data_IF_961197184081
#
_entry.id   IF_961197184081
#
_cell.length_a   1.000
_cell.length_b   1.000
_cell.length_c   1.000
_cell.angle_alpha   90.00
_cell.angle_beta   90.00
_cell.angle_gamma   90.00
#
_symmetry.space_group_name_H-M   'P 1'
#
loop_
_entity.id
_entity.type
_entity.pdbx_description
1 polymer ?
#
# COMPACT_ATOMS: atom_id res chain seq x y z
N UNK A 1 -22.23 12.72 -3.34
CA UNK A 1 -21.28 11.79 -4.42
C UNK A 1 -21.22 12.65 -5.81
N UNK A 2 -19.94 12.18 -6.41
CA UNK A 2 -19.65 13.30 -7.56
C UNK A 2 -19.42 14.36 -7.16
N UNK A 3 -18.81 15.07 -6.52
CA UNK A 3 -17.82 16.41 -6.46
C UNK A 3 -16.48 15.81 -6.40
N UNK A 4 -16.15 17.31 -7.27
CA UNK A 4 -14.57 16.98 -7.58
C UNK A 4 -13.48 16.76 -6.27
N UNK A 5 -12.45 15.80 -6.39
CA UNK A 5 -11.58 15.48 -5.47
C UNK A 5 -10.86 16.64 -4.72
N UNK A 6 -10.94 17.87 -5.30
CA UNK A 6 -10.26 18.94 -4.47
C UNK A 6 -11.15 19.28 -3.71
N UNK A 7 -12.31 19.18 -3.46
CA UNK A 7 -13.15 19.52 -2.06
C UNK A 7 -13.35 18.88 -1.05
N UNK A 8 -11.74 17.47 -0.55
CA UNK A 8 -11.64 17.00 0.06
C UNK A 8 -10.03 17.79 0.34
N UNK A 9 -9.33 18.14 1.52
CA UNK A 9 -7.80 18.91 1.02
C UNK A 9 -7.06 18.27 2.61
N UNK A 10 -6.20 17.29 2.05
CA UNK A 10 -5.24 17.54 2.95
C UNK A 10 -5.23 18.59 4.41
N UNK A 11 -5.26 18.05 5.54
CA UNK A 11 -4.97 19.65 6.57
C UNK A 11 -3.19 18.76 7.25
N UNK A 12 -3.80 17.61 7.99
CA UNK A 12 -2.86 17.05 8.57
C UNK A 12 -2.00 16.04 8.04
N UNK A 13 -0.92 15.68 8.07
CA UNK A 13 -0.62 14.33 8.18
C UNK A 13 0.66 13.53 9.25
N UNK A 14 0.00 12.60 9.51
CA UNK A 14 1.08 11.61 10.77
C UNK A 14 1.53 10.29 9.67
N UNK A 15 2.40 10.17 9.86
CA UNK A 15 3.29 9.04 9.12
C UNK A 15 4.29 8.31 10.19
N UNK A 16 4.58 6.93 10.29
CA UNK A 16 5.34 6.01 10.81
C UNK A 16 5.69 4.70 9.77
N UNK A 17 7.23 4.93 10.16
CA UNK A 17 7.64 3.64 9.37
C UNK A 17 8.59 2.51 10.19
N UNK A 18 8.45 1.24 10.09
CA UNK A 18 9.23 0.84 10.76
C UNK A 18 9.78 -0.78 10.18
N UNK A 19 11.22 -1.50 10.69
CA UNK A 19 11.38 -2.56 10.22
C UNK A 19 11.31 -3.62 11.31
N UNK A 20 10.31 -4.58 10.98
CA UNK A 20 10.19 -5.58 12.28
C UNK A 20 10.32 -6.84 11.79
N UNK A 21 10.79 -6.67 10.60
CA UNK A 21 11.35 -8.34 10.04
C UNK A 21 12.76 -8.43 9.54
N UNK A 22 12.75 -7.79 8.44
CA UNK A 22 14.21 -7.90 7.38
C UNK A 22 15.43 -7.40 7.73
N UNK A 23 15.35 -6.60 8.57
CA UNK A 23 16.75 -6.28 9.30
C UNK A 23 17.18 -7.37 10.85
N UNK A 24 16.22 -8.69 10.55
CA UNK A 24 16.55 -9.52 11.79
C UNK A 24 17.57 -10.08 11.27
N UNK A 25 18.66 -10.52 12.35
CA UNK A 25 19.60 -10.90 11.49
C UNK A 25 19.38 -12.66 11.06
N UNK A 26 18.20 -13.40 11.33
CA UNK A 26 17.80 -14.39 11.14
C UNK A 26 16.97 -14.54 9.49
N UNK A 27 16.30 -13.51 9.19
CA UNK A 27 15.33 -12.94 8.44
C UNK A 27 16.62 -12.22 7.23
N UNK A 28 17.41 -11.17 7.68
CA UNK A 28 18.66 -11.13 6.39
C UNK A 28 19.09 -11.56 5.84
N UNK A 29 19.86 -13.00 7.06
CA UNK A 29 20.59 -14.29 6.68
C UNK A 29 19.72 -14.71 5.17
N UNK A 30 18.48 -15.19 5.55
CA UNK A 30 17.83 -16.04 4.16
C UNK A 30 17.26 -14.94 3.53
N UNK A 31 17.01 -13.74 3.36
CA UNK A 31 16.41 -13.25 1.95
C UNK A 31 18.11 -12.98 1.39
N UNK A 32 19.29 -12.87 1.86
CA UNK A 32 20.38 -12.99 1.09
C UNK A 32 21.32 -14.01 0.40
N UNK A 33 20.40 -15.64 1.13
CA UNK A 33 20.23 -16.80 0.66
C UNK A 33 19.13 -16.68 -0.91
N UNK A 34 18.30 -16.40 -0.80
CA UNK A 34 16.93 -16.32 -1.35
C UNK A 34 17.07 -15.25 -2.59
N UNK A 35 17.66 -14.14 -2.44
CA UNK A 35 17.70 -12.92 -3.18
C UNK A 35 19.23 -12.79 -3.78
N UNK A 36 20.10 -13.45 -3.57
CA UNK A 36 21.26 -12.84 -3.39
C UNK A 36 22.10 -12.06 -2.93
N UNK A 37 23.03 -11.25 -3.54
CA UNK A 37 24.20 -10.09 -3.16
C UNK A 37 23.12 -8.54 -3.52
N UNK A 38 22.56 -8.51 -4.43
CA UNK A 38 21.76 -6.64 -4.45
C UNK A 38 20.58 -6.16 -3.75
N UNK A 39 20.05 -7.21 -2.75
CA UNK A 39 19.22 -7.53 -1.35
C UNK A 39 19.86 -7.43 0.01
N UNK A 40 20.74 -6.56 0.33
CA UNK A 40 21.58 -6.67 2.38
C UNK A 40 20.43 -5.75 2.72
N UNK A 41 19.18 -6.31 3.91
CA UNK A 41 18.68 -5.13 4.74
C UNK A 41 19.65 -4.64 6.07
N UNK A 42 20.92 -5.49 5.81
CA UNK A 42 21.67 -5.74 7.16
C UNK A 42 22.54 -4.34 6.75
N UNK A 43 22.75 -3.43 5.68
CA UNK A 43 23.22 -2.39 5.00
C UNK A 43 22.56 -1.23 4.20
N UNK A 44 21.81 -1.67 3.72
CA UNK A 44 20.83 -0.69 3.07
C UNK A 44 19.34 -1.28 3.33
N UNK A 45 18.84 -0.78 4.67
CA UNK A 45 17.38 -1.46 5.20
C UNK A 45 16.35 -0.41 4.67
N UNK A 46 15.32 -0.68 3.98
CA UNK A 46 14.18 0.11 3.72
C UNK A 46 12.98 -0.17 5.05
N UNK A 47 12.12 0.11 5.13
CA UNK A 47 11.02 -0.28 6.48
C UNK A 47 10.00 -1.44 5.50
N UNK A 48 9.78 -2.22 6.80
CA UNK A 48 8.60 -3.29 5.99
C UNK A 48 7.47 -3.23 6.90
N UNK A 49 7.21 -2.05 7.78
CA UNK A 49 5.93 -1.66 7.61
C UNK A 49 5.80 -0.48 7.81
N UNK A 50 4.78 0.15 7.39
CA UNK A 50 4.59 1.88 7.28
C UNK A 50 2.57 1.88 7.50
N UNK A 51 2.78 3.00 8.43
CA UNK A 51 1.47 3.49 8.60
C UNK A 51 0.93 5.18 8.51
N UNK A 52 -0.23 5.55 8.26
CA UNK A 52 -0.02 6.90 7.60
C UNK A 52 -1.41 7.20 7.73
N UNK A 53 -1.87 8.00 8.88
CA UNK A 53 -2.91 9.23 9.13
C UNK A 53 -3.02 10.56 8.39
N UNK A 54 -3.91 10.79 7.50
CA UNK A 54 -4.27 12.08 7.25
C UNK A 54 -5.51 12.65 7.45
N UNK A 55 -5.62 13.86 7.92
CA UNK A 55 -7.03 14.66 7.99
C UNK A 55 -6.92 15.30 6.76
N UNK A 56 -8.70 15.34 6.88
CA UNK A 56 -8.73 16.39 5.64
C UNK A 56 -10.02 17.29 5.81
N UNK A 57 -9.53 18.38 5.60
CA UNK A 57 -10.75 18.99 5.65
C UNK A 57 -11.47 19.47 4.40
N UNK A 58 -13.13 19.16 4.81
CA UNK A 58 -13.91 19.60 3.12
C UNK A 58 -14.44 20.75 3.33
N UNK A 59 -14.98 21.06 2.06
CA UNK A 59 -15.30 22.42 1.49
C UNK A 59 -16.24 22.82 2.62
N UNK A 60 -17.08 22.28 3.02
CA UNK A 60 -18.08 22.32 4.15
C UNK A 60 -17.95 22.55 5.73
N UNK A 61 -16.92 22.45 5.64
CA UNK A 61 -15.74 22.74 7.01
C UNK A 61 -16.07 21.63 7.88
N UNK A 62 -16.15 20.01 7.42
CA UNK A 62 -16.24 18.56 8.35
C UNK A 62 -14.82 18.30 8.00
N UNK A 63 -14.59 17.35 8.98
CA UNK A 63 -13.01 16.72 9.13
C UNK A 63 -13.53 15.31 8.03
N UNK A 64 -12.45 14.83 7.55
CA UNK A 64 -12.46 13.50 6.92
C UNK A 64 -10.89 12.53 7.55
N UNK A 65 -11.16 11.40 7.96
CA UNK A 65 -9.81 11.06 8.05
C UNK A 65 -9.56 9.74 6.90
N UNK A 66 -8.46 9.95 6.91
CA UNK A 66 -8.23 8.30 6.13
C UNK A 66 -6.71 8.39 6.62
N UNK A 67 -6.72 6.60 6.91
CA UNK A 67 -5.81 5.59 7.53
C UNK A 67 -4.95 4.78 5.97
N UNK A 68 -4.12 4.71 6.18
CA UNK A 68 -3.75 3.44 5.37
C UNK A 68 -2.69 3.04 6.17
N UNK A 69 -2.33 1.52 6.01
CA UNK A 69 -1.00 0.31 6.76
C UNK A 69 -0.97 -0.66 5.44
N UNK A 70 1.00 -0.71 5.42
CA UNK A 70 0.95 -1.56 4.47
C UNK A 70 2.64 -1.95 5.02
N UNK A 71 2.35 -3.69 4.66
CA UNK A 71 3.31 -4.18 5.61
C UNK A 71 3.86 -5.46 4.66
N UNK A 72 5.05 -5.71 4.27
CA UNK A 72 5.98 -6.64 3.79
C UNK A 72 6.24 -7.94 4.77
N UNK A 73 5.54 -7.66 6.13
CA UNK A 73 6.09 -8.88 6.91
C UNK A 73 4.51 -9.67 7.16
N UNK A 74 3.55 -9.13 6.47
CA UNK A 74 1.85 -10.26 6.12
C UNK A 74 2.22 -11.40 5.54
N UNK A 75 1.63 -12.53 6.77
CA UNK A 75 1.21 -13.74 6.16
C UNK A 75 0.57 -13.96 6.21
N UNK A 76 0.02 -14.50 4.98
CA UNK A 76 -0.95 -15.13 4.73
C UNK A 76 -1.36 -15.60 3.59
N UNK A 77 -2.46 -16.18 2.62
CA UNK A 77 -2.21 -16.97 1.47
C UNK A 77 -2.26 -16.43 0.29
N UNK A 78 -2.00 -15.20 0.51
CA UNK A 78 -1.56 -14.09 -0.79
C UNK A 78 -1.75 -12.59 -0.81
N UNK A 79 -1.42 -11.92 -1.59
CA UNK A 79 -1.53 -10.54 -1.17
C UNK A 79 -2.61 -9.67 -0.79
N UNK A 80 -3.14 -9.15 0.49
CA UNK A 80 -4.25 -8.25 0.86
C UNK A 80 -4.27 -7.01 0.39
N UNK A 81 -5.41 -6.95 -0.48
CA UNK A 81 -5.55 -5.36 -0.14
C UNK A 81 -6.73 -5.33 0.46
N UNK A 82 -7.18 -4.29 1.64
CA UNK A 82 -8.62 -4.38 2.45
C UNK A 82 -8.92 -2.88 2.61
N UNK A 83 -9.43 -2.14 2.31
CA UNK A 83 -10.49 -0.59 2.76
C UNK A 83 -11.68 -0.96 3.26
N UNK A 84 -11.88 0.16 4.20
CA UNK A 84 -13.57 0.12 4.95
C UNK A 84 -13.97 1.87 4.21
N UNK A 85 -14.58 2.20 4.32
CA UNK A 85 -15.36 3.38 4.18
C UNK A 85 -16.40 3.83 4.79
N UNK A 86 -16.36 4.40 5.93
CA UNK A 86 -17.63 4.62 6.69
C UNK A 86 -18.15 6.16 6.94
N UNK A 87 -19.65 6.35 6.67
CA UNK A 87 -20.18 7.44 6.68
C UNK A 87 -21.30 7.24 7.76
N UNK A 88 -21.64 8.51 8.18
CA UNK A 88 -22.86 8.73 9.39
C UNK A 88 -23.94 7.64 9.20
N UNK A 89 -24.23 7.44 7.69
CA UNK A 89 -25.21 6.65 7.48
C UNK A 89 -25.10 5.72 6.24
N UNK A 90 -23.98 5.26 6.27
CA UNK A 90 -23.10 4.44 5.36
C UNK A 90 -22.04 3.71 5.94
N UNK A 91 -21.96 2.45 5.45
CA UNK A 91 -20.52 1.63 5.59
C UNK A 91 -20.08 0.66 4.33
N UNK A 92 -18.92 1.09 3.55
CA UNK A 92 -18.45 0.04 2.85
C UNK A 92 -16.96 -0.30 3.12
N UNK A 93 -16.78 -2.36 2.55
CA UNK A 93 -15.74 -2.67 2.85
C UNK A 93 -15.39 -3.90 1.92
N UNK A 94 -14.42 -3.70 1.26
CA UNK A 94 -13.81 -4.62 0.68
C UNK A 94 -12.26 -5.31 0.99
N UNK A 95 -12.22 -6.53 0.70
CA UNK A 95 -11.29 -7.02 0.58
C UNK A 95 -10.75 -8.33 -0.25
N UNK A 96 -9.73 -8.42 -1.01
CA UNK A 96 -9.12 -9.28 -1.83
C UNK A 96 -9.07 -10.41 -1.69
N UNK A 97 -8.89 -11.24 -0.38
CA UNK A 97 -8.89 -12.29 0.03
C UNK A 97 -10.34 -12.92 0.57
N UNK A 98 -11.23 -11.86 0.61
CA UNK A 98 -12.27 -12.31 0.90
C UNK A 98 -13.17 -13.19 -0.65
N UNK A 99 -12.71 -14.10 -0.83
CA UNK A 99 -13.16 -14.63 -2.81
C UNK A 99 -14.49 -15.54 -2.05
N UNK A 100 -15.15 -15.52 -2.88
CA UNK A 100 -16.65 -16.36 -2.95
C UNK A 100 -15.88 -17.62 -3.35
N UNK A 101 -14.89 -17.98 -3.60
CA UNK A 101 -14.59 -19.50 -3.36
C UNK A 101 -12.95 -19.82 -3.06
N UNK A 102 -12.94 -21.15 -2.17
CA UNK A 102 -12.27 -21.12 -1.38
C UNK A 102 -11.96 -22.88 -1.57
N UNK A 103 -10.84 -23.04 -1.47
CA UNK A 103 -9.88 -24.57 -1.69
C UNK A 103 -9.70 -24.85 -0.11
N UNK A 104 -9.75 -26.15 0.68
CA UNK A 104 -9.11 -26.63 1.52
C UNK A 104 -7.62 -28.24 1.21
N UNK A 105 -6.46 -27.55 1.41
CA UNK A 105 -5.70 -28.71 1.25
C UNK A 105 -5.25 -29.43 2.44
N UNK A 106 -5.00 -30.73 2.68
CA UNK A 106 -4.66 -31.14 3.68
C UNK A 106 -2.88 -31.45 3.65
N UNK A 107 -2.41 -31.43 4.79
CA UNK A 107 -0.79 -31.64 4.97
C UNK A 107 -0.45 -32.47 4.01
N UNK A 108 -1.24 -34.19 3.31
CA UNK A 108 -0.52 -34.76 2.37
C UNK A 108 -0.80 -34.24 1.15
N UNK A 109 -0.87 -33.22 0.62
CA UNK A 109 -1.13 -32.74 -0.46
C UNK A 109 0.19 -31.83 -0.57
N UNK A 110 1.10 -32.02 -1.07
CA UNK A 110 2.22 -31.66 -1.34
C UNK A 110 3.11 -31.07 -2.79
N UNK A 111 3.54 -30.29 -2.80
CA UNK A 111 3.69 -29.06 -3.88
C UNK A 111 4.77 -27.93 -4.21
N UNK A 112 5.34 -27.85 -5.11
CA UNK A 112 6.01 -26.73 -5.06
C UNK A 112 5.74 -25.47 -5.61
N UNK A 113 5.39 -24.17 -4.06
CA UNK A 113 5.51 -23.02 -4.28
C UNK A 113 5.31 -21.93 -5.96
N UNK A 114 3.91 -22.03 -6.23
CA UNK A 114 3.46 -21.84 -7.32
C UNK A 114 2.26 -20.54 -6.71
N UNK A 115 1.65 -19.65 -8.16
CA UNK A 115 1.26 -18.49 -8.16
C UNK A 115 -0.14 -19.12 -8.70
N UNK A 116 -0.89 -19.89 -8.76
CA UNK A 116 -1.79 -20.55 -9.29
C UNK A 116 -3.19 -20.20 -8.71
N UNK A 117 -2.97 -20.17 -7.51
CA UNK A 117 -4.18 -19.82 -7.04
C UNK A 117 -4.79 -18.56 -6.15
N UNK A 118 -3.32 -17.64 -6.08
CA UNK A 118 -3.22 -15.93 -5.96
C UNK A 118 -2.00 -16.02 -5.54
N UNK A 119 -1.86 -14.57 -6.12
CA UNK A 119 -0.86 -13.68 -6.17
C UNK A 119 0.24 -13.95 -4.84
N UNK A 120 1.72 -14.15 -4.64
CA UNK A 120 2.63 -13.70 -3.44
C UNK A 120 1.94 -15.13 -2.50
N UNK A 121 1.24 -16.27 -2.91
CA UNK A 121 1.13 -17.37 -1.89
C UNK A 121 2.42 -17.71 -0.93
N UNK A 122 2.03 -17.54 0.14
CA UNK A 122 3.26 -17.89 1.02
C UNK A 122 3.15 -19.28 1.33
N UNK A 123 1.96 -19.77 1.35
CA UNK A 123 1.30 -21.66 1.96
C UNK A 123 0.79 -22.33 0.75
N UNK A 124 0.80 -23.63 1.06
CA UNK A 124 0.16 -24.56 0.11
C UNK A 124 -0.91 -25.44 0.74
N UNK A 125 -1.05 -25.32 2.05
CA UNK A 125 -1.80 -25.82 2.69
C UNK A 125 -2.71 -25.65 3.59
N UNK A 126 -4.24 -25.71 3.86
CA UNK A 126 -4.84 -25.14 4.60
C UNK A 126 -5.81 -24.58 3.70
N UNK A 127 -6.64 -23.64 4.55
CA UNK A 127 -7.62 -23.09 3.75
C UNK A 127 -6.96 -21.49 2.88
N UNK A 128 -7.41 -21.80 1.48
CA UNK A 128 -6.99 -21.08 0.66
C UNK A 128 -7.76 -20.18 -0.44
N UNK A 129 -8.28 -18.82 -0.13
CA UNK A 129 -9.19 -18.14 -0.92
C UNK A 129 -8.36 -18.62 -2.61
N UNK A 130 -9.58 -18.81 -3.41
CA UNK A 130 -9.00 -18.40 -5.13
C UNK A 130 -9.50 -17.48 -5.99
N UNK A 131 -8.45 -16.26 -6.25
CA UNK A 131 -8.99 -15.06 -7.37
C UNK A 131 -9.25 -16.13 -8.64
N UNK A 132 -10.26 -16.17 -8.87
CA UNK A 132 -10.64 -16.68 -10.55
C UNK A 132 -10.33 -16.01 -11.42
N UNK A 133 -10.25 -14.23 -11.24
CA UNK A 133 -9.45 -13.65 -12.26
C UNK A 133 -9.16 -12.08 -11.72
N UNK A 134 -7.71 -12.53 -11.74
CA UNK A 134 -7.10 -12.08 -10.73
C UNK A 134 -6.79 -10.30 -11.30
N UNK A 135 -6.62 -9.73 -12.63
CA UNK A 135 -6.77 -9.16 -13.21
C UNK A 135 -7.73 -8.28 -13.30
N UNK A 136 -9.22 -8.89 -13.33
CA UNK A 136 -10.58 -8.01 -13.22
C UNK A 136 -10.82 -7.46 -11.54
N UNK A 137 -10.13 -8.95 -10.92
CA UNK A 137 -10.17 -8.48 -9.11
C UNK A 137 -9.89 -7.32 -8.70
N UNK A 138 -8.20 -6.82 -9.10
CA UNK A 138 -7.58 -5.82 -8.78
C UNK A 138 -7.39 -4.43 -10.05
N UNK A 139 -8.62 -4.73 -10.71
CA UNK A 139 -8.98 -3.29 -11.75
C UNK A 139 -7.85 -3.33 -12.55
N UNK A 140 -7.12 -4.12 -13.46
CA UNK A 140 -6.35 -3.71 -14.10
C UNK A 140 -7.17 -3.62 -15.59
N UNK A 141 -7.99 -4.94 -15.88
CA UNK A 141 -8.67 -4.77 -17.52
C UNK A 141 -9.81 -2.84 -17.66
N UNK A 142 -10.01 -3.07 -16.69
CA UNK A 142 -11.03 -1.87 -16.73
C UNK A 142 -10.25 -0.46 -16.58
N UNK A 143 -9.04 -0.13 -15.81
CA UNK A 143 -7.82 0.61 -16.13
C UNK A 143 -7.35 0.84 -17.31
N UNK A 144 -6.98 -0.16 -18.18
CA UNK A 144 -6.27 -0.24 -19.35
C UNK A 144 -7.73 0.11 -19.98
N UNK A 145 -8.50 -0.24 -20.09
CA UNK A 145 -9.14 0.06 -21.31
C UNK A 145 -9.89 1.74 -21.13
N UNK A 146 -9.94 2.10 -19.77
CA UNK A 146 -10.07 3.22 -19.45
C UNK A 146 -8.93 4.36 -20.59
N UNK A 147 -7.54 3.88 -19.93
CA UNK A 147 -6.64 4.12 -20.15
C UNK A 147 -6.56 3.96 -22.09
N UNK A 148 -6.63 3.23 -23.04
CA UNK A 148 -6.94 3.09 -24.20
C UNK A 148 -7.96 4.09 -25.07
N UNK A 149 -9.18 4.32 -23.99
CA UNK A 149 -9.72 5.30 -24.62
C UNK A 149 -9.99 6.74 -24.13
N UNK A 150 -9.13 7.00 -22.99
CA UNK A 150 -8.33 8.11 -23.50
C UNK A 150 -7.26 8.84 -24.19
N UNK A 151 -6.60 8.04 -24.60
CA UNK A 151 -5.63 8.23 -25.56
C UNK A 151 -6.13 8.02 -26.38
N UNK A 152 -6.94 7.35 -27.20
CA UNK A 152 -7.93 7.76 -28.49
C UNK A 152 -8.64 9.03 -28.76
N UNK A 153 -8.73 9.84 -27.38
CA UNK A 153 -9.56 10.96 -27.16
C UNK A 153 -11.19 10.54 -27.21
N UNK A 154 -11.59 9.22 -26.81
CA UNK A 154 -12.79 9.19 -26.78
C UNK A 154 -13.40 9.24 -25.27
N UNK A 155 -12.28 9.54 -23.97
CA UNK A 155 -12.98 9.51 -22.67
C UNK A 155 -11.66 10.71 -22.60
N UNK A 156 -12.26 11.51 -21.10
CA UNK A 156 -11.52 12.41 -20.45
C UNK A 156 -10.61 11.44 -19.71
N UNK A 157 -9.26 11.48 -19.23
CA UNK A 157 -8.33 10.70 -18.20
C UNK A 157 -9.17 10.96 -16.86
N UNK A 158 -9.71 10.04 -16.09
CA UNK A 158 -9.86 10.30 -14.87
C UNK A 158 -8.99 10.54 -13.62
N UNK A 159 -7.89 10.17 -13.84
CA UNK A 159 -6.43 11.02 -13.23
C UNK A 159 -5.52 10.99 -14.19
N UNK A 160 -4.93 12.18 -13.72
CA UNK A 160 -3.63 12.51 -14.67
C UNK A 160 -2.45 12.86 -13.37
N UNK A 161 -1.48 12.98 -14.23
CA UNK A 161 -0.03 13.30 -13.28
C UNK A 161 -0.05 14.31 -12.20
N UNK A 162 -0.88 15.10 -12.29
CA UNK A 162 -1.23 16.15 -10.72
C UNK A 162 -1.89 15.62 -9.98
N UNK A 163 -2.72 14.24 -10.24
CA UNK A 163 -3.14 13.43 -8.92
C UNK A 163 -1.71 12.30 -7.97
N UNK A 164 -1.03 12.26 -9.26
CA UNK A 164 0.10 11.21 -9.12
C UNK A 164 1.32 12.47 -8.33
N UNK A 165 1.45 13.27 -8.54
CA UNK A 165 1.82 14.79 -7.98
C UNK A 165 1.61 14.99 -6.14
N UNK A 166 0.35 14.89 -5.97
CA UNK A 166 -0.21 15.00 -4.74
C UNK A 166 -0.12 13.77 -3.78
N UNK A 167 -0.27 12.95 -4.72
CA UNK A 167 0.06 11.31 -4.28
C UNK A 167 1.68 11.47 -3.50
N UNK A 168 2.23 11.78 -4.14
CA UNK A 168 4.00 11.75 -4.08
C UNK A 168 3.94 12.88 -2.92
N UNK A 169 3.26 13.76 -2.66
CA UNK A 169 3.52 15.22 -1.72
C UNK A 169 3.12 14.37 -0.64
N UNK A 170 2.01 13.58 -0.24
CA UNK A 170 1.43 13.36 0.72
C UNK A 170 2.40 11.95 1.28
N UNK A 171 2.95 11.23 0.55
CA UNK A 171 3.95 10.50 0.77
C UNK A 171 5.21 10.92 1.49
N UNK A 172 6.06 11.68 0.69
CA UNK A 172 6.65 12.18 1.16
C UNK A 172 6.38 13.23 2.84
N UNK A 173 5.62 13.63 2.40
CA UNK A 173 5.25 14.66 4.09
C UNK A 173 4.85 13.23 5.15
N UNK A 174 4.52 11.99 4.90
CA UNK A 174 4.55 11.01 6.03
C UNK A 174 5.84 10.20 6.45
N UNK A 175 6.77 10.48 5.20
CA UNK A 175 8.24 10.12 5.33
C UNK A 175 8.87 10.92 6.84
N UNK A 176 8.40 12.61 5.93
CA UNK A 176 8.65 13.87 6.73
C UNK A 176 8.73 13.53 8.47
N UNK A 177 7.25 13.24 8.58
CA UNK A 177 6.41 12.91 9.78
C UNK A 177 6.92 11.93 10.78
N UNK A 178 7.60 10.76 10.38
CA UNK A 178 7.68 9.81 10.74
C UNK A 178 9.34 9.94 11.23
N UNK A 179 9.85 10.71 10.67
CA UNK A 179 11.87 11.22 10.94
C UNK A 179 11.30 12.23 11.86
N UNK A 180 10.61 13.13 12.09
CA UNK A 180 10.22 14.24 12.83
C UNK A 180 9.68 13.28 14.13
N UNK A 181 8.96 12.48 13.82
CA UNK A 181 8.21 11.91 15.24
C UNK A 181 7.03 12.73 15.60
N UNK A 182 6.44 13.25 14.88
CA UNK A 182 4.92 14.23 14.95
C UNK A 182 4.38 14.40 13.87
N UNK A 183 3.31 14.60 14.25
CA UNK A 183 2.10 15.11 12.92
C UNK A 183 2.73 16.50 12.92
N UNK A 184 2.45 16.64 11.40
CA UNK A 184 2.84 17.82 10.21
C UNK A 184 1.23 18.14 9.90
N UNK A 185 1.37 19.49 9.91
CA UNK A 185 0.83 20.47 8.84
C UNK A 185 0.74 20.24 7.32
N UNK A 186 -0.09 20.62 6.71
CA UNK A 186 0.15 19.89 5.21
C UNK A 186 -0.30 21.44 4.20
N UNK A 187 0.87 21.87 3.66
CA UNK A 187 2.23 20.92 3.18
C UNK A 187 3.34 21.19 4.28
N UNK A 188 4.07 20.63 5.04
CA UNK A 188 5.24 20.72 5.44
C UNK A 188 6.13 21.87 4.99
N UNK A 189 6.50 22.89 5.54
CA UNK A 189 7.23 23.82 4.97
C UNK A 189 8.90 22.76 4.66
N UNK A 190 9.33 23.52 3.48
CA UNK A 190 10.76 22.27 2.91
C UNK A 190 10.52 21.38 2.14
N UNK A 191 8.95 20.66 2.23
CA UNK A 191 8.62 19.07 1.34
C UNK A 191 9.32 19.12 0.13
N UNK A 192 9.49 20.02 -0.95
CA UNK A 192 10.10 20.27 -2.12
C UNK A 192 11.53 20.21 -2.54
N UNK A 193 12.57 19.91 -0.94
CA UNK A 193 13.76 19.76 -0.84
C UNK A 193 13.85 18.71 -0.28
N UNK A 194 13.05 17.60 0.77
CA UNK A 194 13.15 17.03 0.95
C UNK A 194 13.12 15.96 0.83
N UNK A 195 13.97 14.94 0.93
CA UNK A 195 14.62 13.06 0.94
C UNK A 195 14.21 12.68 1.81
N UNK A 196 13.61 11.35 2.10
CA UNK A 196 13.75 10.42 3.08
C UNK A 196 15.40 9.90 3.36
N UNK A 197 15.58 9.37 5.24
CA UNK A 197 16.50 9.31 5.44
C UNK A 197 16.70 7.55 4.48
N UNK A 198 15.62 6.93 4.18
CA UNK A 198 15.86 5.81 3.80
C UNK A 198 16.11 5.70 2.12
N UNK A 199 15.64 6.71 1.80
CA UNK A 199 16.24 7.31 0.08
C UNK A 199 17.79 7.81 0.25
N UNK A 200 18.10 8.01 1.07
CA UNK A 200 19.08 8.54 1.37
C UNK A 200 20.52 7.73 2.22
N UNK A 201 19.77 6.30 2.24
CA UNK A 201 20.58 5.59 3.13
C UNK A 201 21.04 5.26 4.33
N UNK A 202 20.89 6.43 4.84
CA UNK A 202 21.34 7.12 5.94
C UNK A 202 20.20 6.74 7.57
N UNK A 203 19.14 6.49 7.05
CA UNK A 203 18.10 5.92 8.19
C UNK A 203 18.38 4.63 8.74
N UNK A 204 18.30 4.85 10.54
CA UNK A 204 18.68 3.37 11.26
C UNK A 204 17.04 2.89 11.67
N UNK A 205 16.72 1.43 11.54
CA UNK A 205 15.49 1.08 12.00
C UNK A 205 15.58 0.51 13.22
N UNK A 206 16.85 1.26 13.96
CA UNK A 206 17.13 1.00 15.55
C UNK A 206 17.52 2.30 16.38
#
# INVERSE_FOLDING_TARGET
PGEPLSTVRPARVTGHIASLKWTRPEYAKRLARTMGKGVDYTRQPAEDFASLLVEFETDDGHTVIGEASTSWSFVGAGLRLSAELLGPEYSLAWNTLSSGLTLFFSREVQGKAGEDLVEKQNAETGLMPVVAGEAWAYGYEAEDRHFVRAFLGKETPRLTFADGLDVVRILMAAYMSAERGRTLEYPPRGLDRFVPAVAEGDWQPR
#
